data_IF_326669771313
#
_entry.id   IF_326669771313
#
_cell.length_a   1.000
_cell.length_b   1.000
_cell.length_c   1.000
_cell.angle_alpha   90.00
_cell.angle_beta   90.00
_cell.angle_gamma   90.00
#
_symmetry.space_group_name_H-M   'P 1'
#
loop_
_entity.id
_entity.type
_entity.pdbx_description
1 polymer ?
#
# COMPACT_ATOMS: atom_id res chain seq x y z
N UNK A 1 40.36 -13.18 3.09
CA UNK A 1 40.28 -12.33 4.19
C UNK A 1 39.80 -10.63 3.70
N UNK A 2 40.27 -9.88 2.57
CA UNK A 2 40.21 -8.66 2.02
C UNK A 2 38.44 -8.61 1.41
N UNK A 3 38.38 -9.36 1.13
CA UNK A 3 36.91 -9.77 0.36
C UNK A 3 35.92 -9.34 1.68
N UNK A 4 36.06 -9.66 2.85
CA UNK A 4 34.96 -9.10 3.83
C UNK A 4 34.74 -7.71 4.14
N UNK A 5 35.88 -7.20 3.97
CA UNK A 5 36.30 -5.57 3.86
C UNK A 5 35.28 -5.27 3.14
N UNK A 6 34.98 -5.35 2.20
CA UNK A 6 34.27 -5.19 1.12
C UNK A 6 32.75 -5.50 1.21
N UNK A 7 32.17 -4.50 1.82
CA UNK A 7 30.69 -4.71 2.59
C UNK A 7 30.30 -4.03 2.59
N UNK A 8 28.59 -3.43 2.82
CA UNK A 8 27.82 -2.65 3.12
C UNK A 8 28.24 -1.88 5.03
N UNK A 9 27.89 -0.50 4.81
CA UNK A 9 27.97 -0.47 5.95
C UNK A 9 27.42 -0.61 7.01
N UNK A 10 28.01 -1.07 7.92
CA UNK A 10 27.03 -0.85 9.78
C UNK A 10 26.31 0.29 9.74
N UNK A 11 25.07 0.49 10.39
CA UNK A 11 24.53 1.38 10.79
C UNK A 11 24.95 2.45 11.79
N UNK A 12 25.83 2.29 12.75
CA UNK A 12 27.10 2.65 13.39
C UNK A 12 27.80 3.63 13.01
N UNK A 13 28.41 2.83 11.09
CA UNK A 13 29.52 3.73 10.58
C UNK A 13 28.94 4.57 9.55
N UNK A 14 27.67 4.61 9.23
CA UNK A 14 26.86 5.36 8.61
C UNK A 14 26.81 6.56 9.69
N UNK A 15 26.01 6.47 10.83
CA UNK A 15 25.81 7.12 11.65
C UNK A 15 26.69 8.85 11.81
N UNK A 16 27.95 7.66 11.77
CA UNK A 16 29.22 8.38 12.11
C UNK A 16 29.53 9.56 10.74
N UNK A 17 28.88 9.02 9.52
CA UNK A 17 29.38 9.91 8.39
C UNK A 17 28.59 10.53 7.74
N UNK A 18 27.36 10.37 8.39
CA UNK A 18 26.08 11.01 8.34
C UNK A 18 26.08 12.80 8.52
N UNK A 19 26.51 13.32 7.63
CA UNK A 19 25.92 14.88 8.26
C UNK A 19 24.80 15.18 8.53
N UNK A 20 24.34 16.42 8.56
CA UNK A 20 22.87 17.22 8.60
C UNK A 20 22.34 16.42 7.92
N UNK A 21 21.02 15.65 8.46
CA UNK A 21 20.00 14.47 7.90
C UNK A 21 18.90 14.92 8.26
N UNK A 22 17.80 14.91 6.99
CA UNK A 22 16.95 15.42 6.95
C UNK A 22 15.73 14.14 6.74
N UNK A 23 14.93 13.40 7.67
CA UNK A 23 14.36 12.20 7.60
C UNK A 23 12.54 12.92 6.96
N UNK A 24 12.17 12.42 6.18
CA UNK A 24 11.17 12.98 5.09
C UNK A 24 10.47 11.18 5.05
N UNK A 25 9.15 11.40 6.11
CA UNK A 25 8.06 10.29 5.79
C UNK A 25 7.07 10.94 6.44
N UNK A 26 5.70 9.97 6.12
CA UNK A 26 4.46 10.89 6.88
C UNK A 26 4.04 9.75 7.70
N UNK A 27 5.19 8.61 8.04
CA UNK A 27 4.86 7.65 9.52
C UNK A 27 6.11 7.88 9.90
N UNK A 28 6.74 8.93 10.68
CA UNK A 28 8.32 8.45 11.43
C UNK A 28 8.42 7.31 12.43
N UNK A 29 9.70 6.45 12.00
CA UNK A 29 9.91 5.45 12.62
C UNK A 29 10.56 5.92 14.11
N UNK A 30 10.75 5.26 14.93
CA UNK A 30 11.16 5.26 16.20
C UNK A 30 12.94 6.31 16.42
N UNK A 31 13.83 5.56 14.97
CA UNK A 31 14.91 6.26 15.21
C UNK A 31 14.86 7.34 14.77
N UNK A 32 14.20 7.88 13.83
CA UNK A 32 13.79 8.89 13.26
C UNK A 32 13.33 9.85 14.30
N UNK A 33 12.43 9.76 15.09
CA UNK A 33 11.88 10.38 15.96
C UNK A 33 12.58 10.80 17.55
N UNK A 34 13.63 9.90 17.39
CA UNK A 34 14.86 9.52 18.70
C UNK A 34 15.59 10.57 18.58
N UNK A 35 16.41 10.43 17.08
CA UNK A 35 17.06 11.75 16.80
C UNK A 35 16.95 12.93 16.42
N UNK A 36 15.68 13.43 16.27
CA UNK A 36 15.01 14.56 16.05
C UNK A 36 14.98 15.10 16.79
N UNK A 37 15.18 16.63 17.02
CA UNK A 37 14.71 18.01 18.30
C UNK A 37 13.50 18.24 17.74
N UNK A 38 13.13 18.31 16.41
CA UNK A 38 11.96 19.20 15.51
C UNK A 38 11.30 18.89 14.67
N UNK A 39 10.21 18.06 14.71
CA UNK A 39 9.26 17.35 13.89
C UNK A 39 8.67 18.80 12.99
N UNK A 40 8.67 18.64 11.53
CA UNK A 40 8.16 19.75 10.88
C UNK A 40 6.91 19.04 9.87
N UNK A 41 5.56 19.66 10.40
CA UNK A 41 4.41 18.58 9.64
C UNK A 41 3.93 19.85 8.43
N UNK A 42 3.51 18.54 7.52
CA UNK A 42 3.35 19.02 5.99
C UNK A 42 2.00 18.71 5.51
N UNK A 43 1.14 19.19 6.36
CA UNK A 43 -0.52 18.45 6.47
C UNK A 43 -1.37 18.84 5.03
N UNK A 44 -0.97 19.97 4.86
CA UNK A 44 -2.02 20.94 3.34
C UNK A 44 -1.60 20.34 2.12
N UNK A 45 -2.79 19.61 1.78
CA UNK A 45 -2.21 19.21 0.23
C UNK A 45 -2.91 20.61 -0.40
N UNK A 46 -1.86 21.30 -1.39
CA UNK A 46 -1.95 22.01 -2.36
C UNK A 46 -3.65 22.16 -3.32
N UNK A 47 -4.03 20.70 -3.24
CA UNK A 47 -5.54 20.34 -4.44
C UNK A 47 -6.49 20.83 -3.72
N UNK A 48 -6.26 20.55 -1.77
CA UNK A 48 -7.46 20.65 -1.58
C UNK A 48 -8.01 19.59 -0.76
N UNK A 49 -7.58 18.67 -1.27
CA UNK A 49 -7.65 16.73 -0.56
C UNK A 49 -7.41 16.92 0.65
N UNK A 50 -8.96 16.34 0.96
CA UNK A 50 -9.01 16.16 2.44
C UNK A 50 -8.37 14.65 2.66
N UNK A 51 -8.33 14.10 3.78
CA UNK A 51 -8.12 12.86 4.17
C UNK A 51 -9.43 11.87 4.05
N UNK A 52 -9.52 10.72 3.64
CA UNK A 52 -10.84 10.14 3.56
C UNK A 52 -11.29 9.63 4.97
N UNK A 53 -12.99 9.80 5.06
CA UNK A 53 -13.15 8.86 6.17
C UNK A 53 -12.90 7.44 6.32
N UNK A 54 -13.05 7.10 7.97
CA UNK A 54 -12.29 5.97 8.21
C UNK A 54 -13.94 5.01 8.78
N UNK A 55 -14.76 4.12 8.31
CA UNK A 55 -15.47 3.71 9.10
C UNK A 55 -14.85 2.30 8.99
N UNK A 56 -15.50 1.60 10.66
CA UNK A 56 -15.50 0.26 11.24
C UNK A 56 -16.78 -0.80 10.69
N UNK A 57 -16.62 -1.78 10.41
CA UNK A 57 -17.55 -2.65 10.22
C UNK A 57 -17.74 -4.13 10.64
N UNK A 58 -18.62 -4.51 11.29
CA UNK A 58 -18.58 -5.94 11.93
C UNK A 58 -18.06 -6.92 10.96
N UNK A 59 -17.07 -8.15 11.20
CA UNK A 59 -16.56 -8.81 10.93
C UNK A 59 -17.39 -10.02 9.54
N UNK A 60 -18.79 -10.01 10.66
CA UNK A 60 -19.76 -11.30 10.58
C UNK A 60 -20.23 -11.46 8.57
N UNK A 61 -20.68 -10.00 8.12
CA UNK A 61 -20.86 -9.67 6.60
C UNK A 61 -19.84 -9.01 5.47
N UNK A 62 -18.68 -9.34 6.43
CA UNK A 62 -17.50 -8.48 5.46
C UNK A 62 -17.39 -8.66 4.15
N UNK A 63 -17.42 -9.92 3.42
CA UNK A 63 -17.59 -10.25 2.31
C UNK A 63 -18.56 -9.71 1.38
N UNK A 64 -19.76 -9.86 1.74
CA UNK A 64 -21.32 -9.35 0.92
C UNK A 64 -20.96 -7.59 1.46
N UNK A 65 -20.66 -7.32 2.40
CA UNK A 65 -20.48 -5.96 3.02
C UNK A 65 -19.47 -5.06 1.57
N UNK A 66 -18.43 -5.71 1.70
CA UNK A 66 -17.42 -5.34 0.53
C UNK A 66 -17.73 -5.23 -0.97
N UNK A 67 -18.50 -6.81 -1.24
CA UNK A 67 -19.33 -6.74 -2.81
C UNK A 67 -20.30 -5.45 -3.24
N UNK A 68 -21.26 -5.23 -2.12
CA UNK A 68 -21.95 -4.24 -2.17
C UNK A 68 -21.00 -2.98 -2.70
N UNK A 69 -20.28 -2.38 -1.89
CA UNK A 69 -19.45 -1.11 -1.80
C UNK A 69 -18.76 -1.70 -3.27
N UNK A 70 -18.10 -2.47 -3.94
CA UNK A 70 -17.13 -2.50 -4.93
C UNK A 70 -18.56 -2.21 -6.11
N UNK A 71 -19.50 -2.90 -5.91
CA UNK A 71 -20.38 -2.50 -7.15
C UNK A 71 -20.87 -1.02 -7.29
N UNK A 72 -21.04 -0.63 -6.13
CA UNK A 72 -21.42 0.75 -5.77
C UNK A 72 -20.21 1.81 -6.44
N UNK A 73 -18.98 1.62 -6.04
CA UNK A 73 -17.93 1.93 -6.56
C UNK A 73 -17.74 2.22 -8.06
N UNK A 74 -18.03 0.63 -8.73
CA UNK A 74 -17.26 0.48 -10.52
C UNK A 74 -18.69 1.47 -10.72
N UNK A 75 -20.07 1.49 -10.24
CA UNK A 75 -20.90 1.79 -11.10
C UNK A 75 -20.62 3.96 -11.14
N UNK A 76 -20.00 4.12 -10.37
CA UNK A 76 -19.12 5.41 -10.05
C UNK A 76 -17.98 5.94 -11.10
N UNK A 77 -17.59 4.54 -11.25
CA UNK A 77 -16.41 4.67 -12.33
C UNK A 77 -15.10 4.94 -11.37
N UNK A 78 -15.08 4.26 -10.25
CA UNK A 78 -14.18 4.28 -8.94
C UNK A 78 -13.69 3.15 -8.73
N UNK A 79 -12.53 3.09 -8.39
CA UNK A 79 -11.90 1.66 -8.46
C UNK A 79 -11.67 1.59 -6.89
N UNK A 80 -11.13 0.23 -5.97
CA UNK A 80 -10.71 -0.19 -4.99
C UNK A 80 -9.71 -1.00 -4.98
N UNK A 81 -9.37 -0.92 -3.62
CA UNK A 81 -8.27 -1.18 -3.04
C UNK A 81 -8.58 -2.12 -2.22
N UNK A 82 -8.03 -3.06 -2.30
CA UNK A 82 -8.47 -4.30 -0.90
C UNK A 82 -7.00 -4.82 -0.21
N UNK A 83 -6.68 -4.65 1.03
CA UNK A 83 -5.94 -5.63 1.91
C UNK A 83 -5.90 -6.78 2.22
N UNK A 84 -5.48 -7.95 2.53
CA UNK A 84 -5.90 -9.38 3.06
C UNK A 84 -5.10 -9.19 3.94
N UNK A 85 -4.57 -10.26 5.11
CA UNK A 85 -3.75 -10.69 5.58
C UNK A 85 -3.00 -11.96 5.38
N UNK A 86 -3.52 -13.00 4.34
CA UNK A 86 -2.65 -13.85 4.00
C UNK A 86 -2.99 -14.02 2.24
N UNK A 87 -2.11 -14.58 1.95
CA UNK A 87 -1.80 -15.09 0.42
C UNK A 87 -3.29 -15.72 0.00
N UNK A 88 -3.48 -16.66 0.62
CA UNK A 88 -5.11 -17.98 0.35
C UNK A 88 -5.77 -16.97 0.81
N UNK A 89 -5.96 -16.08 1.84
CA UNK A 89 -6.88 -14.90 1.73
C UNK A 89 -7.32 -14.18 0.78
N UNK A 90 -6.33 -13.41 0.35
CA UNK A 90 -6.20 -12.72 -1.56
C UNK A 90 -6.79 -13.59 -2.42
N UNK A 91 -6.28 -14.95 -2.22
CA UNK A 91 -6.41 -15.55 -3.96
C UNK A 91 -8.21 -15.92 -3.49
N UNK A 92 -8.39 -16.56 -2.16
CA UNK A 92 -9.88 -17.00 -1.90
C UNK A 92 -10.54 -16.16 -1.98
N UNK A 93 -10.35 -14.51 -1.97
CA UNK A 93 -11.58 -13.54 -2.32
C UNK A 93 -11.46 -12.84 -3.75
N UNK A 94 -10.16 -13.12 -4.34
CA UNK A 94 -10.33 -12.69 -5.57
C UNK A 94 -11.16 -13.61 -6.69
N UNK A 95 -10.68 -14.95 -5.76
CA UNK A 95 -12.06 -15.92 -7.08
C UNK A 95 -13.47 -15.54 -6.81
N UNK A 96 -13.72 -15.13 -5.58
CA UNK A 96 -14.98 -15.10 -4.95
C UNK A 96 -15.60 -14.19 -6.02
N UNK A 97 -15.03 -13.11 -5.84
CA UNK A 97 -15.34 -11.81 -6.30
C UNK A 97 -15.48 -11.53 -7.94
N UNK A 98 -14.31 -12.58 -8.22
CA UNK A 98 -14.44 -12.78 -10.19
C UNK A 98 -16.12 -13.64 -10.22
N UNK A 99 -15.96 -14.80 -9.33
CA UNK A 99 -17.31 -15.49 -9.62
C UNK A 99 -18.62 -15.09 -9.73
N UNK A 100 -18.37 -13.64 -8.47
CA UNK A 100 -19.46 -13.00 -9.14
C UNK A 100 -19.73 -11.43 -9.88
N UNK A 101 -18.84 -11.72 -11.13
CA UNK A 101 -19.20 -10.75 -12.27
C UNK A 101 -17.76 -9.16 -11.78
N UNK A 102 -17.44 -9.51 -10.55
CA UNK A 102 -16.42 -8.36 -10.73
C UNK A 102 -15.19 -8.68 -11.11
N UNK A 103 -14.93 -7.27 -12.41
CA UNK A 103 -13.49 -7.22 -12.71
C UNK A 103 -12.48 -6.92 -11.53
N UNK A 104 -11.82 -8.33 -11.24
CA UNK A 104 -10.85 -8.12 -9.89
C UNK A 104 -9.83 -8.56 -10.31
N UNK A 105 -8.09 -8.55 -10.06
CA UNK A 105 -6.65 -8.58 -10.13
C UNK A 105 -6.41 -8.95 -8.63
N UNK A 106 -5.40 -9.51 -8.40
CA UNK A 106 -4.49 -10.14 -7.42
C UNK A 106 -3.54 -9.75 -7.56
N UNK A 107 -2.52 -8.71 -6.61
CA UNK A 107 -1.26 -8.20 -6.38
C UNK A 107 -0.54 -8.93 -5.89
N UNK A 108 0.41 -10.43 -6.39
CA UNK A 108 0.78 -11.31 -5.51
C UNK A 108 2.27 -10.42 -5.09
N UNK A 109 2.28 -10.94 -4.34
CA UNK A 109 3.57 -10.48 -3.30
C UNK A 109 5.09 -10.63 -4.51
N UNK A 110 5.14 -11.65 -4.83
CA UNK A 110 6.03 -12.33 -6.43
C UNK A 110 6.53 -11.92 -7.48
N UNK A 111 5.44 -10.65 -7.67
CA UNK A 111 5.31 -9.96 -9.13
C UNK A 111 6.86 -9.14 -9.03
N UNK A 112 7.46 -9.17 -10.10
CA UNK A 112 8.15 -8.37 -10.90
C UNK A 112 7.75 -6.87 -10.80
N UNK A 113 8.62 -6.04 -10.63
CA UNK A 113 8.12 -4.32 -10.54
C UNK A 113 7.73 -3.83 -11.79
N UNK A 114 8.46 -4.24 -12.83
CA UNK A 114 7.68 -3.83 -14.11
C UNK A 114 6.31 -4.65 -14.29
N UNK A 115 6.06 -5.77 -13.90
CA UNK A 115 4.24 -6.21 -13.89
C UNK A 115 3.99 -5.44 -13.06
N UNK A 116 4.12 -4.76 -11.76
CA UNK A 116 3.28 -4.22 -10.86
C UNK A 116 3.45 -3.06 -11.39
N UNK A 117 4.02 -2.76 -12.14
CA UNK A 117 3.54 -0.93 -12.94
C UNK A 117 2.37 -1.35 -13.56
N UNK A 118 2.39 -2.49 -14.53
CA UNK A 118 1.28 -2.91 -15.35
C UNK A 118 0.15 -2.86 -15.04
N UNK A 119 0.23 -2.94 -14.06
CA UNK A 119 -1.46 -3.97 -13.24
C UNK A 119 -1.75 -2.85 -12.55
N UNK A 120 -1.11 -1.78 -11.96
CA UNK A 120 -1.55 -0.28 -11.32
C UNK A 120 -1.78 0.67 -12.80
N UNK A 121 -1.17 0.75 -13.80
CA UNK A 121 -2.12 1.48 -14.50
C UNK A 121 -3.06 0.57 -15.61
N UNK A 122 -3.17 -0.62 -15.68
CA UNK A 122 -4.47 -1.12 -16.32
C UNK A 122 -5.52 -1.05 -15.10
N UNK A 123 -5.60 -1.15 -13.67
CA UNK A 123 -6.36 -0.42 -13.03
C UNK A 123 -7.09 1.05 -13.32
N UNK A 124 -5.84 1.69 -13.00
CA UNK A 124 -6.58 3.34 -13.97
C UNK A 124 -6.67 3.42 -14.94
N UNK A 125 -6.70 2.66 -15.90
CA UNK A 125 -7.21 2.79 -17.41
C UNK A 125 -8.64 2.14 -17.24
N UNK A 126 -8.95 1.57 -15.63
CA UNK A 126 -10.23 0.86 -15.66
C UNK A 126 -10.18 -0.85 -16.51
N UNK A 127 -9.28 -0.95 -16.83
CA UNK A 127 -9.27 -2.91 -17.60
C UNK A 127 -10.10 -3.47 -16.09
N UNK A 128 -10.07 -3.20 -15.15
CA UNK A 128 -10.82 -3.68 -14.01
C UNK A 128 -10.98 -2.78 -12.99
N UNK A 129 -11.62 -3.16 -11.62
CA UNK A 129 -11.95 -2.18 -11.08
C UNK A 129 -11.48 -2.38 -9.28
N UNK A 130 -10.91 -3.49 -9.21
CA UNK A 130 -10.62 -4.22 -7.59
C UNK A 130 -9.33 -4.52 -8.12
N UNK A 131 -8.37 -4.32 -7.08
CA UNK A 131 -7.37 -4.45 -6.68
C UNK A 131 -6.70 -5.66 -5.20
N UNK A 132 -7.00 -6.92 -5.12
CA UNK A 132 -6.57 -7.21 -3.72
C UNK A 132 -5.16 -7.54 -3.68
N UNK A 133 -4.52 -7.49 -2.43
CA UNK A 133 -3.36 -7.43 -2.09
C UNK A 133 -3.14 -8.24 -1.13
N UNK A 134 -1.74 -8.23 0.11
CA UNK A 134 -1.50 -8.96 0.77
C UNK A 134 -0.76 -7.34 1.47
#
# INVERSE_FOLDING_TARGET
PSALDNRPLKFEEWERLAPQTIFVSATPGPYELGRTSTVIDQVVRPTGLVDPEVEIRPVATQVDDLLSEINRCAALDQRVLVTTLTKRMAEDLTDYLGEHGVRVRYLHADIETVERVEIIRDLRLGAFDVLVGI
#
